data_IF_247303324301
#
_entry.id   IF_247303324301
#
_cell.length_a   1.000
_cell.length_b   1.000
_cell.length_c   1.000
_cell.angle_alpha   90.00
_cell.angle_beta   90.00
_cell.angle_gamma   90.00
#
_symmetry.space_group_name_H-M   'P 1'
#
loop_
_entity.id
_entity.type
_entity.pdbx_description
1 polymer ?
#
# COMPACT_ATOMS: atom_id res chain seq x y z
N UNK A 1 0.22 -4.54 28.09
CA UNK A 1 0.75 -5.90 27.97
C UNK A 1 1.40 -6.70 26.71
N UNK A 2 2.56 -6.69 26.08
CA UNK A 2 2.89 -7.27 24.77
C UNK A 2 1.94 -9.22 24.88
N UNK A 3 1.76 -9.02 23.79
CA UNK A 3 0.94 -10.38 23.61
C UNK A 3 1.24 -10.77 21.96
N UNK A 4 2.22 -11.79 22.00
CA UNK A 4 2.61 -12.48 20.85
C UNK A 4 1.53 -13.16 19.40
N UNK A 5 0.39 -13.40 20.13
CA UNK A 5 -0.78 -13.61 18.97
C UNK A 5 -1.32 -12.89 19.05
N UNK A 6 -1.79 -11.83 19.77
CA UNK A 6 -2.22 -10.36 18.98
C UNK A 6 -1.32 -9.93 18.08
N UNK A 7 0.16 -9.54 18.54
CA UNK A 7 1.10 -9.26 17.03
C UNK A 7 0.72 -9.27 15.96
N UNK A 8 1.10 -11.25 16.04
CA UNK A 8 1.20 -12.12 15.29
C UNK A 8 -0.13 -11.87 14.03
N UNK A 9 -1.64 -11.87 14.67
CA UNK A 9 -2.45 -11.53 13.68
C UNK A 9 -2.78 -10.19 13.71
N UNK A 10 -2.36 -9.11 13.78
CA UNK A 10 -1.84 -7.74 13.61
C UNK A 10 -0.73 -7.84 12.63
N UNK A 11 -0.24 -8.11 12.70
CA UNK A 11 1.30 -8.41 11.72
C UNK A 11 0.66 -9.16 10.28
N UNK A 12 0.29 -10.24 10.46
CA UNK A 12 -0.53 -11.07 9.24
C UNK A 12 -1.52 -10.00 8.70
N UNK A 13 -2.41 -9.51 9.52
CA UNK A 13 -3.65 -8.58 8.69
C UNK A 13 -2.97 -7.48 8.18
N UNK A 14 -2.50 -6.79 8.45
CA UNK A 14 -1.45 -5.61 7.95
C UNK A 14 -1.14 -6.31 6.44
N UNK A 15 -0.03 -7.22 6.49
CA UNK A 15 0.89 -8.32 5.49
C UNK A 15 0.03 -8.07 4.39
N UNK A 16 -0.78 -9.11 4.94
CA UNK A 16 -2.20 -9.18 3.49
C UNK A 16 -2.82 -7.83 3.21
N UNK A 17 -2.72 -7.04 3.95
CA UNK A 17 -3.82 -5.87 3.14
C UNK A 17 -2.82 -4.62 2.31
N UNK A 18 -1.63 -4.63 2.57
CA UNK A 18 -0.25 -3.51 2.33
C UNK A 18 -0.27 -4.35 1.28
N UNK A 19 0.08 -5.74 0.94
CA UNK A 19 0.45 -6.31 -0.19
C UNK A 19 1.28 -6.32 -0.95
N UNK A 20 2.39 -5.67 -0.40
CA UNK A 20 3.63 -5.21 -0.95
C UNK A 20 4.85 -6.01 -2.07
N UNK A 21 4.71 -7.51 -1.62
CA UNK A 21 4.67 -8.72 -2.89
C UNK A 21 4.28 -8.41 -4.30
N UNK A 22 2.81 -8.34 -3.71
CA UNK A 22 1.94 -7.96 -5.13
C UNK A 22 2.33 -6.71 -5.81
N UNK A 23 2.65 -5.73 -5.23
CA UNK A 23 3.16 -4.51 -5.51
C UNK A 23 4.55 -4.26 -5.84
N UNK A 24 5.30 -5.28 -5.86
CA UNK A 24 6.52 -5.52 -6.60
C UNK A 24 6.49 -4.85 -8.30
N UNK A 25 5.94 -5.30 -9.13
CA UNK A 25 6.14 -4.70 -10.79
C UNK A 25 5.78 -3.46 -10.65
N UNK A 26 4.68 -2.71 -9.83
CA UNK A 26 4.09 -1.44 -9.60
C UNK A 26 5.75 -0.92 -9.22
N UNK A 27 6.20 -1.33 -8.10
CA UNK A 27 7.48 -0.65 -7.39
C UNK A 27 8.37 -0.60 -8.44
N UNK A 28 8.72 -1.49 -9.44
CA UNK A 28 9.42 -1.62 -10.64
C UNK A 28 9.05 -0.56 -11.45
N UNK A 29 8.37 -0.69 -12.08
CA UNK A 29 7.54 0.30 -13.15
C UNK A 29 7.62 1.78 -12.74
N UNK A 30 8.10 2.42 -10.98
CA UNK A 30 7.94 3.61 -10.35
C UNK A 30 9.36 3.64 -10.95
N UNK A 31 10.33 2.93 -10.33
CA UNK A 31 11.67 2.99 -10.46
C UNK A 31 12.28 3.24 -11.79
N UNK A 32 11.60 2.75 -12.40
CA UNK A 32 12.10 2.14 -14.26
C UNK A 32 11.94 3.99 -15.15
N UNK A 33 10.45 4.33 -14.25
CA UNK A 33 10.35 6.18 -14.67
C UNK A 33 11.33 6.93 -13.86
N UNK A 34 11.10 6.91 -12.93
CA UNK A 34 12.48 7.71 -11.67
C UNK A 34 13.71 7.35 -11.39
N UNK A 35 14.20 6.72 -11.86
CA UNK A 35 15.52 6.25 -11.89
C UNK A 35 15.84 5.00 -10.49
N UNK A 36 15.49 5.82 -9.27
CA UNK A 36 15.88 5.48 -7.88
C UNK A 36 14.68 5.54 -6.84
N UNK A 37 14.17 4.45 -6.52
CA UNK A 37 13.22 5.18 -4.84
C UNK A 37 14.13 4.82 -3.93
N UNK A 38 13.45 6.29 -3.19
CA UNK A 38 13.88 6.29 -1.60
C UNK A 38 13.40 5.72 -0.85
N UNK A 39 13.53 4.57 -0.82
CA UNK A 39 13.17 3.19 0.17
C UNK A 39 12.70 3.98 1.73
N UNK A 40 13.77 4.51 2.60
CA UNK A 40 14.00 4.92 3.30
C UNK A 40 12.67 6.02 3.73
N UNK A 41 12.87 6.81 2.91
CA UNK A 41 11.94 7.88 3.19
C UNK A 41 9.92 7.41 2.93
N UNK A 42 9.86 6.95 1.65
CA UNK A 42 8.86 6.35 1.25
C UNK A 42 8.24 5.10 2.55
N UNK A 43 9.10 4.41 3.14
CA UNK A 43 8.33 3.74 4.12
C UNK A 43 8.77 4.60 5.33
N UNK A 44 9.59 5.76 6.10
CA UNK A 44 9.05 6.50 6.37
C UNK A 44 7.93 7.27 7.03
N UNK A 45 7.62 7.74 5.34
CA UNK A 45 6.30 8.72 5.17
C UNK A 45 5.48 7.78 5.40
N UNK A 46 4.94 5.91 5.46
CA UNK A 46 4.29 5.33 5.05
C UNK A 46 4.21 5.08 6.47
N UNK A 47 5.01 4.83 7.52
CA UNK A 47 4.98 4.51 8.74
C UNK A 47 4.23 5.71 9.35
N UNK A 48 4.26 7.07 9.72
CA UNK A 48 4.25 8.62 9.29
C UNK A 48 2.70 8.34 9.46
N UNK A 49 2.29 8.16 8.36
CA UNK A 49 0.47 8.24 7.54
C UNK A 49 0.06 6.82 8.34
N UNK A 50 0.88 5.89 8.46
CA UNK A 50 -0.42 4.84 9.38
C UNK A 50 -0.25 5.15 11.50
N UNK A 51 0.55 5.81 11.77
CA UNK A 51 0.31 5.63 12.90
C UNK A 51 -0.59 7.26 13.22
N UNK A 52 0.01 8.07 12.63
CA UNK A 52 -0.96 9.30 12.32
C UNK A 52 -2.61 9.02 11.94
N UNK A 53 -3.02 8.00 11.36
CA UNK A 53 -4.32 7.34 11.06
C UNK A 53 -4.81 6.59 11.67
N UNK A 54 -4.07 5.77 12.47
CA UNK A 54 -4.31 5.03 13.66
C UNK A 54 -4.52 5.50 15.57
N UNK A 55 -4.19 6.92 15.42
CA UNK A 55 -4.67 8.11 16.03
C UNK A 55 -5.93 8.63 15.68
N UNK A 56 -5.69 9.30 14.71
CA UNK A 56 -6.35 9.89 14.44
C UNK A 56 -7.49 10.55 13.37
N UNK A 57 -7.59 8.97 12.70
CA UNK A 57 -8.38 8.73 11.13
C UNK A 57 -9.63 8.65 11.73
N UNK A 58 -10.33 8.07 12.90
CA UNK A 58 -11.89 8.57 13.25
C UNK A 58 -11.89 9.71 13.51
N UNK A 59 -11.40 10.54 13.79
CA UNK A 59 -11.59 11.92 13.73
C UNK A 59 -11.65 12.95 12.47
N UNK A 60 -10.67 12.79 12.02
CA UNK A 60 -10.63 13.10 10.33
C UNK A 60 -11.44 12.75 9.51
N UNK A 61 -11.84 11.47 9.64
CA UNK A 61 -13.41 10.90 8.61
C UNK A 61 -14.66 11.58 9.62
N UNK A 62 -14.36 11.52 10.58
CA UNK A 62 -15.43 12.32 10.98
C UNK A 62 -16.01 13.87 10.89
N UNK A 63 -14.62 14.90 10.95
CA UNK A 63 -14.91 15.97 10.41
C UNK A 63 -15.32 16.40 9.03
N UNK A 64 -14.94 15.24 7.96
CA UNK A 64 -15.29 15.68 6.52
C UNK A 64 -17.09 14.84 6.41
N UNK A 65 -17.47 14.18 7.59
CA UNK A 65 -18.52 13.71 7.17
C UNK A 65 -18.44 12.29 6.42
N UNK A 66 -17.10 11.64 6.45
CA UNK A 66 -16.89 10.27 5.34
C UNK A 66 -16.96 9.76 6.52
N UNK A 67 -17.72 8.36 6.23
CA UNK A 67 -17.82 7.06 6.66
C UNK A 67 -17.02 6.36 6.25
N UNK A 68 -15.97 4.98 6.85
CA UNK A 68 -15.27 4.21 6.63
C UNK A 68 -15.38 3.18 5.26
N UNK A 69 -16.49 3.45 4.72
CA UNK A 69 -17.03 2.39 4.13
C UNK A 69 -16.67 3.04 2.56
N UNK A 70 -17.37 4.35 2.45
CA UNK A 70 -16.94 5.64 1.60
C UNK A 70 -15.57 5.73 1.13
N UNK A 71 -14.55 5.29 2.42
CA UNK A 71 -13.67 5.69 2.30
C UNK A 71 -12.76 5.09 1.42
N UNK A 72 -13.23 3.44 2.09
CA UNK A 72 -12.90 2.37 1.57
C UNK A 72 -13.08 2.23 -0.11
N UNK A 73 -14.03 2.82 -0.43
CA UNK A 73 -14.60 2.26 -1.90
C UNK A 73 -13.85 3.34 -2.40
N UNK A 74 -13.77 4.44 -1.85
CA UNK A 74 -12.50 5.98 -3.11
C UNK A 74 -11.40 4.98 -3.01
N UNK A 75 -10.74 4.27 -1.77
CA UNK A 75 -9.34 3.27 -2.15
C UNK A 75 -9.39 2.38 -2.94
N UNK A 76 -10.40 1.76 -2.76
CA UNK A 76 -10.64 0.88 -4.15
C UNK A 76 -10.80 0.70 -5.51
N UNK A 77 -11.40 2.41 -5.67
CA UNK A 77 -11.23 2.71 -6.93
C UNK A 77 -9.82 3.32 -7.45
N UNK A 78 -8.91 3.90 -6.44
CA UNK A 78 -7.89 4.33 -7.11
C UNK A 78 -6.80 2.81 -7.22
N UNK A 79 -6.89 1.51 -6.40
CA UNK A 79 -6.52 0.46 -6.45
C UNK A 79 -7.00 0.02 -8.11
N UNK A 80 -8.32 -0.27 -8.63
CA UNK A 80 -9.00 -0.35 -9.80
C UNK A 80 -8.50 0.56 -10.99
N UNK A 81 -8.00 2.28 -10.82
CA UNK A 81 -7.08 2.32 -11.80
C UNK A 81 -5.35 1.97 -11.92
N UNK A 82 -5.22 2.01 -11.32
CA UNK A 82 -3.75 1.52 -11.23
C UNK A 82 -3.65 -0.05 -11.77
N UNK A 83 -4.58 -1.04 -11.33
CA UNK A 83 -4.40 -2.37 -11.68
C UNK A 83 -4.80 -1.81 -13.34
N UNK A 84 -5.90 -1.06 -13.72
CA UNK A 84 -6.22 -1.00 -15.19
C UNK A 84 -4.60 -0.09 -16.17
N UNK A 85 -4.09 0.48 -15.34
CA UNK A 85 -3.03 0.99 -15.94
C UNK A 85 -2.09 -0.11 -16.43
N UNK A 86 -1.70 -0.62 -15.36
CA UNK A 86 -1.12 -2.08 -15.72
C UNK A 86 -0.97 -2.69 -16.77
N UNK A 87 -2.73 -3.25 -16.55
CA UNK A 87 -3.07 -4.31 -17.61
C UNK A 87 -2.64 -3.53 -19.80
N UNK A 88 -3.80 -2.26 -19.03
CA UNK A 88 -3.56 -1.61 -20.83
C UNK A 88 -2.26 -1.06 -20.97
N UNK A 89 -1.37 -0.73 -20.30
CA UNK A 89 0.19 -0.32 -20.51
C UNK A 89 -0.41 1.06 -20.42
N UNK A 90 -1.05 1.75 -20.88
CA UNK A 90 -1.05 3.54 -20.55
C UNK A 90 -1.46 4.09 -19.21
N UNK A 91 -0.54 5.25 -19.40
CA UNK A 91 -0.01 6.10 -18.21
C UNK A 91 -1.74 6.78 -17.75
N UNK A 92 -2.13 6.88 -16.56
CA UNK A 92 -3.53 7.33 -15.81
C UNK A 92 -2.99 8.19 -15.42
N UNK A 93 -2.48 8.21 -14.49
CA UNK A 93 -1.14 9.19 -13.33
C UNK A 93 -0.14 9.57 -14.34
N UNK A 94 -0.49 10.91 -14.69
CA UNK A 94 1.30 11.39 -15.12
C UNK A 94 1.82 12.26 -13.89
N UNK A 95 2.43 11.84 -13.95
CA UNK A 95 3.89 12.76 -12.22
C UNK A 95 4.05 13.27 -13.31
N UNK A 96 3.96 14.54 -13.10
CA UNK A 96 4.34 15.63 -13.64
C UNK A 96 5.44 16.28 -12.23
N UNK A 97 6.12 15.43 -11.70
CA UNK A 97 7.02 15.86 -10.71
C UNK A 97 8.17 15.37 -10.98
N UNK A 98 8.99 16.87 -10.45
CA UNK A 98 10.06 16.85 -10.65
C UNK A 98 10.94 16.06 -9.60
N UNK A 99 12.28 15.57 -10.16
CA UNK A 99 12.70 14.31 -10.04
C UNK A 99 13.48 14.11 -8.15
N UNK A 100 12.59 14.62 -7.39
CA UNK A 100 12.71 14.66 -6.08
C UNK A 100 11.61 14.00 -4.95
N UNK A 101 10.61 14.22 -5.26
CA UNK A 101 9.53 13.63 -4.76
C UNK A 101 8.37 12.47 -5.37
N UNK A 102 8.85 12.35 -6.98
CA UNK A 102 8.01 11.40 -7.99
C UNK A 102 8.09 10.03 -6.99
N UNK A 103 8.92 9.30 -6.63
CA UNK A 103 8.73 8.21 -5.98
C UNK A 103 7.94 8.03 -4.62
N UNK A 104 8.27 9.33 -4.00
CA UNK A 104 7.40 8.91 -2.47
C UNK A 104 5.77 8.89 -2.59
N UNK A 105 5.25 9.99 -2.79
CA UNK A 105 3.55 9.83 -3.52
C UNK A 105 3.02 8.57 -3.81
N UNK A 106 3.17 8.44 -4.91
CA UNK A 106 2.26 6.58 -5.31
C UNK A 106 3.01 5.48 -4.64
N UNK A 107 4.01 5.31 -3.44
CA UNK A 107 4.70 4.49 -2.73
C UNK A 107 3.68 4.61 -1.71
N UNK A 108 4.57 5.60 -1.05
CA UNK A 108 3.73 5.64 0.36
C UNK A 108 2.19 5.82 0.80
N UNK A 109 1.42 6.14 -0.33
CA UNK A 109 0.02 6.65 -0.42
C UNK A 109 0.11 6.30 -2.01
N UNK A 110 -1.06 5.91 -2.55
CA UNK A 110 -1.95 4.61 -2.04
C UNK A 110 -1.57 3.71 -1.71
N UNK A 111 -0.48 3.59 -2.28
CA UNK A 111 -0.08 2.00 -2.75
C UNK A 111 0.46 1.23 -1.00
N UNK A 112 1.02 1.95 -0.10
CA UNK A 112 1.45 1.07 1.18
C UNK A 112 0.12 1.62 1.80
N UNK A 113 0.18 2.64 2.28
CA UNK A 113 -0.64 3.08 3.51
C UNK A 113 -2.02 3.77 2.10
N UNK A 114 -2.51 2.34 1.37
CA UNK A 114 -3.77 2.79 0.79
C UNK A 114 -5.34 2.89 2.08
N UNK A 115 -6.53 3.11 1.27
CA UNK A 115 -7.64 3.22 1.97
C UNK A 115 -8.07 1.30 2.77
N UNK A 116 -7.61 0.52 1.90
CA UNK A 116 -8.03 -0.55 2.58
C UNK A 116 -6.62 -0.66 4.14
N UNK A 117 -5.37 -0.58 3.65
CA UNK A 117 -4.38 -0.16 5.42
C UNK A 117 -5.13 0.38 6.77
N UNK A 118 -5.74 1.81 6.13
CA UNK A 118 -6.28 2.65 7.43
C UNK A 118 -7.35 2.24 7.70
N UNK A 119 -8.58 1.54 7.06
CA UNK A 119 -9.85 1.02 7.00
C UNK A 119 -9.41 -0.22 7.97
N UNK A 120 -8.29 -0.75 7.79
CA UNK A 120 -7.61 -1.81 8.80
C UNK A 120 -7.11 -1.66 10.08
N UNK A 121 -6.27 -0.61 10.08
CA UNK A 121 -5.37 -0.19 11.29
C UNK A 121 -7.07 0.62 12.15
N UNK A 122 -8.24 1.07 11.87
CA UNK A 122 -9.12 1.43 12.53
C UNK A 122 -9.96 0.16 13.09
N UNK A 123 -10.29 -1.05 12.25
CA UNK A 123 -10.50 -2.09 12.77
C UNK A 123 -10.00 -2.58 14.04
N UNK A 124 -8.73 -2.47 13.28
CA UNK A 124 -7.33 -3.48 14.38
C UNK A 124 -7.88 -2.76 15.51
N UNK A 125 -7.50 -0.93 15.93
CA UNK A 125 -7.98 -0.55 17.08
C UNK A 125 -9.03 -0.80 17.94
N UNK A 126 -10.09 -1.24 17.34
CA UNK A 126 -11.26 -1.88 18.19
C UNK A 126 -11.03 -3.34 18.70
N UNK A 127 -9.75 -3.63 18.24
CA UNK A 127 -10.17 -5.05 18.37
C UNK A 127 -8.93 -5.53 19.72
N UNK A 128 -7.74 -5.27 19.27
CA UNK A 128 -6.27 -4.94 19.99
C UNK A 128 -5.86 -3.73 20.58
N UNK A 129 -4.84 -4.18 21.66
CA UNK A 129 -4.35 -2.96 22.30
C UNK A 129 -3.04 -2.70 20.96
N UNK A 130 -3.41 -0.77 21.95
CA UNK A 130 -2.16 -0.13 20.99
C UNK A 130 -1.44 -0.35 20.93
N UNK A 131 0.00 -1.30 21.78
CA UNK A 131 1.34 -1.57 21.27
C UNK A 131 1.67 -2.31 20.58
N UNK A 132 0.68 -3.61 20.57
CA UNK A 132 0.36 -4.51 19.79
C UNK A 132 0.55 -4.47 18.27
N UNK A 133 -0.67 -3.40 18.23
CA UNK A 133 -0.94 -2.84 16.89
C UNK A 133 0.14 -2.21 16.30
N UNK A 134 1.17 -1.14 17.29
CA UNK A 134 2.41 -0.36 16.50
C UNK A 134 3.54 -1.77 15.91
N UNK A 135 4.02 -2.09 17.35
CA UNK A 135 4.89 -3.47 16.74
C UNK A 135 4.49 -3.83 15.93
N UNK A 136 3.26 -4.42 15.26
CA UNK A 136 2.51 -4.69 14.23
C UNK A 136 3.20 -4.13 12.64
N UNK A 137 2.78 -2.73 12.88
CA UNK A 137 3.03 -1.65 11.79
C UNK A 137 4.88 -1.34 11.69
N UNK A 138 5.44 -1.53 13.29
CA UNK A 138 7.09 -1.59 12.59
C UNK A 138 7.38 -2.83 11.72
N UNK A 139 6.61 -4.28 12.54
CA UNK A 139 7.16 -5.10 11.54
C UNK A 139 7.07 -5.19 10.10
N UNK A 140 5.83 -4.95 9.29
CA UNK A 140 5.46 -4.52 8.06
C UNK A 140 6.12 -3.23 7.91
N UNK A 141 6.83 -2.55 7.92
CA UNK A 141 7.68 -1.34 7.46
C UNK A 141 9.06 -2.06 7.50
N UNK A 142 9.66 -2.89 8.19
CA UNK A 142 10.77 -3.68 7.88
C UNK A 142 10.33 -4.18 6.65
N UNK A 143 9.68 -5.09 6.90
CA UNK A 143 9.72 -5.92 5.14
C UNK A 143 9.34 -4.97 4.14
N UNK A 144 8.24 -4.09 4.19
CA UNK A 144 8.28 -2.98 3.55
C UNK A 144 9.49 -2.32 3.04
N UNK A 145 10.44 -1.82 3.71
CA UNK A 145 11.58 -1.52 3.44
C UNK A 145 12.84 -2.49 2.95
N UNK A 146 12.72 -3.89 3.17
CA UNK A 146 13.68 -5.17 2.40
C UNK A 146 13.07 -5.15 1.10
N UNK A 147 11.81 -4.95 0.51
CA UNK A 147 11.34 -4.76 -0.64
C UNK A 147 11.43 -3.54 -1.27
N UNK A 148 11.14 -2.64 -1.15
CA UNK A 148 11.72 -1.51 -1.74
C UNK A 148 13.44 -1.97 -1.94
N UNK A 149 13.58 -1.84 -1.09
CA UNK A 149 15.70 -1.87 -1.47
C UNK A 149 16.30 -3.00 -1.93
N UNK A 150 15.37 -4.25 -2.15
CA UNK A 150 16.12 -5.63 -3.03
C UNK A 150 14.96 -5.25 -4.35
N UNK A 151 13.84 -4.38 -4.36
CA UNK A 151 13.46 -4.07 -6.02
C UNK A 151 14.73 -3.96 -7.31
N UNK A 152 15.64 -3.77 -7.18
CA UNK A 152 16.49 -3.45 -8.21
C UNK A 152 16.90 -4.88 -8.23
N UNK A 153 17.62 -5.91 -7.64
CA UNK A 153 17.87 -6.70 -7.83
C UNK A 153 17.03 -8.05 -7.94
N UNK A 154 15.66 -7.87 -8.19
CA UNK A 154 14.24 -8.87 -8.41
C UNK A 154 14.05 -8.15 -9.82
N UNK A 155 14.33 -6.76 -10.25
CA UNK A 155 13.98 -5.97 -11.56
C UNK A 155 15.07 -7.23 -12.63
N UNK A 156 16.46 -6.62 -12.04
CA UNK A 156 17.33 -7.88 -13.22
C UNK A 156 17.40 -9.13 -12.64
N UNK A 157 16.59 -9.81 -11.81
CA UNK A 157 16.80 -11.08 -12.75
C UNK A 157 14.98 -11.58 -13.17
N UNK A 158 14.45 -10.77 -13.03
CA UNK A 158 13.10 -10.83 -14.19
C UNK A 158 13.21 -10.59 -15.45
N UNK A 159 14.00 -9.63 -15.87
CA UNK A 159 14.37 -9.05 -17.24
C UNK A 159 12.52 -8.23 -17.70
N UNK A 160 12.81 -7.90 -19.07
CA UNK A 160 11.73 -7.20 -19.22
C UNK A 160 10.36 -8.57 -19.77
N UNK A 161 10.99 -9.39 -20.22
CA UNK A 161 9.64 -10.40 -20.67
C UNK A 161 9.26 -10.42 -19.28
N UNK A 162 9.51 -10.71 -18.09
CA UNK A 162 9.25 -11.30 -16.88
C UNK A 162 8.62 -10.57 -16.37
N UNK A 163 8.83 -8.72 -16.73
CA UNK A 163 8.41 -8.22 -16.16
C UNK A 163 6.84 -7.73 -16.55
N UNK A 164 6.94 -7.76 -17.77
CA UNK A 164 5.70 -7.34 -18.49
C UNK A 164 4.92 -8.36 -17.84
N UNK A 165 4.94 -9.83 -18.32
CA UNK A 165 4.18 -10.85 -17.73
C UNK A 165 3.91 -10.49 -16.42
N UNK A 166 4.46 -10.27 -15.31
CA UNK A 166 4.10 -9.92 -14.07
C UNK A 166 3.28 -8.65 -13.83
N UNK A 167 3.56 -7.67 -14.76
CA UNK A 167 2.68 -6.47 -14.85
C UNK A 167 1.52 -6.64 -15.22
N UNK A 168 1.09 -7.54 -16.11
CA UNK A 168 -0.18 -7.97 -16.83
C UNK A 168 -1.15 -8.88 -15.18
N UNK A 169 -0.56 -9.60 -15.05
CA UNK A 169 -0.84 -10.84 -13.65
C UNK A 169 -1.33 -9.55 -12.82
N UNK A 170 -0.39 -9.32 -11.73
CA UNK A 170 -0.97 -8.59 -10.87
C UNK A 170 -1.52 -7.16 -11.52
N UNK A 171 -1.71 -6.66 -12.43
CA UNK A 171 -2.84 -6.00 -12.81
C UNK A 171 -4.56 -6.52 -12.86
N UNK A 172 -4.12 -7.70 -13.63
CA UNK A 172 -5.81 -8.71 -13.06
C UNK A 172 -6.02 -8.85 -11.55
N UNK A 173 -4.86 -9.13 -10.80
CA UNK A 173 -5.24 -9.23 -8.96
C UNK A 173 -5.28 -8.09 -8.61
N UNK A 174 -4.99 -7.05 -8.67
CA UNK A 174 -5.38 -5.98 -8.12
C UNK A 174 -6.48 -5.02 -8.54
N UNK A 175 -7.48 -5.73 -10.11
CA UNK A 175 -8.64 -5.60 -10.32
C UNK A 175 -9.49 -6.48 -9.70
N UNK A 176 -9.13 -7.79 -9.36
CA UNK A 176 -9.77 -8.22 -8.18
C UNK A 176 -10.16 -8.09 -6.97
N UNK A 177 -9.44 -7.03 -6.22
CA UNK A 177 -8.79 -7.10 -4.99
C UNK A 177 -10.10 -5.50 -4.87
N UNK A 178 -9.62 -4.92 -5.90
CA UNK A 178 -10.49 -3.42 -5.98
C UNK A 178 -12.14 -4.13 -6.02
N UNK A 179 -12.51 -5.06 -6.84
CA UNK A 179 -14.05 -5.26 -7.23
C UNK A 179 -14.46 -6.04 -5.96
N UNK A 180 -13.49 -6.76 -5.06
CA UNK A 180 -13.66 -7.16 -3.67
C UNK A 180 -13.99 -6.23 -2.47
N UNK A 181 -13.33 -5.48 -2.42
CA UNK A 181 -13.21 -4.35 -1.39
C UNK A 181 -14.53 -3.51 -1.78
N UNK A 182 -14.76 -3.20 -3.36
CA UNK A 182 -15.93 -2.49 -3.20
C UNK A 182 -16.99 -3.41 -2.85
N UNK A 183 -17.09 -4.78 -3.04
CA UNK A 183 -18.37 -5.13 -2.66
C UNK A 183 -18.07 -5.73 -1.05
N UNK A 184 -17.20 -5.64 -0.66
CA UNK A 184 -17.58 -5.75 1.13
C UNK A 184 -18.09 -4.43 2.07
N UNK A 185 -17.92 -3.44 1.27
CA UNK A 185 -18.58 -2.11 1.56
C UNK A 185 -19.34 -1.20 0.84
N UNK A 186 -19.96 -2.56 -0.25
CA UNK A 186 -21.82 -2.40 -0.78
C UNK A 186 -22.35 -2.66 0.21
#
# INVERSE_FOLDING_TARGET
>A
MFNLQQIFSVTLTLFAVIDIVGSIPIIIQIRQREGQIKAELATFVAGCLMVAFLFLGQSILHLFGVDNESFALAGAVIIFLIGLEMILGIQLFHSDLTASTGSIVPLAFPLITGAGTMTTLLSLRAAYTLPNILVGIMLNLVFVYAVLKTSPWIERKLGKAGEDVLRRVFGVILLAIAIKLSKANF
#
